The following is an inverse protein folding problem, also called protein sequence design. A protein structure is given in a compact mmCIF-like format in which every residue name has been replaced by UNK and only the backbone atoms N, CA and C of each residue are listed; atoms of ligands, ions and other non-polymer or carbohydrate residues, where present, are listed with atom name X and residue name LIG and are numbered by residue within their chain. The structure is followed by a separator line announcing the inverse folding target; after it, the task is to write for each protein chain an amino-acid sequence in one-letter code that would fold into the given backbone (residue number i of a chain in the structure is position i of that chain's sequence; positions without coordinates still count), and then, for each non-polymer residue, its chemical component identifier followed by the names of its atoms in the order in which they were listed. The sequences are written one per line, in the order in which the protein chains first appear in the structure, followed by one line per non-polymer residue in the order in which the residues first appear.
data_IF_167019506815
#
_entry.id   IF_167019506815
#
_cell.length_a   1.000
_cell.length_b   1.000
_cell.length_c   1.000
_cell.angle_alpha   90.00
_cell.angle_beta   90.00
_cell.angle_gamma   90.00
#
_symmetry.space_group_name_H-M   'P 1'
#
loop_
_entity.id
_entity.type
_entity.pdbx_description
1 polymer ?
#
# COMPACT_ATOMS: atom_id res chain seq x y z
N UNK A 1 18.32 18.92 9.02
CA UNK A 1 18.16 19.10 10.37
C UNK A 1 17.14 17.73 10.66
N UNK A 2 17.86 16.50 9.80
CA UNK A 2 16.56 15.20 10.52
C UNK A 2 16.73 14.78 11.84
N UNK A 3 15.65 15.23 12.86
CA UNK A 3 15.75 13.97 13.67
C UNK A 3 16.38 12.70 13.56
N UNK A 4 16.98 12.12 14.79
CA UNK A 4 17.41 10.69 15.10
C UNK A 4 15.49 10.53 15.96
N UNK A 5 14.68 9.64 15.18
CA UNK A 5 13.95 9.23 15.86
C UNK A 5 12.82 9.34 14.56
N UNK A 6 12.95 9.53 13.74
CA UNK A 6 11.27 9.70 12.96
C UNK A 6 11.33 9.02 11.68
N UNK A 7 11.17 7.89 11.44
CA UNK A 7 11.73 6.87 10.53
C UNK A 7 10.49 7.59 9.30
N UNK A 8 10.87 7.73 7.79
CA UNK A 8 10.07 7.84 6.75
C UNK A 8 9.02 6.59 6.94
N UNK A 9 7.89 7.12 6.17
CA UNK A 9 6.96 6.25 5.96
C UNK A 9 6.27 6.32 4.61
N UNK A 10 7.23 5.30 3.86
CA UNK A 10 6.17 5.31 1.92
C UNK A 10 4.69 4.35 1.97
N UNK A 11 3.84 4.69 2.03
CA UNK A 11 2.87 3.98 1.90
C UNK A 11 2.23 3.98 0.12
N UNK A 12 2.54 2.81 -0.23
CA UNK A 12 2.37 1.75 -1.98
C UNK A 12 0.80 1.75 -1.41
N UNK A 13 -0.30 2.41 -2.45
CA UNK A 13 -2.26 2.02 -2.43
C UNK A 13 -2.55 2.20 -3.66
N UNK A 14 -2.94 0.90 -4.03
CA UNK A 14 -3.86 0.91 -5.39
C UNK A 14 -5.48 1.78 -4.84
N UNK A 15 -6.25 1.63 -6.41
CA UNK A 15 -7.60 2.18 -6.10
C UNK A 15 -8.47 1.40 -5.40
N UNK A 16 -9.75 1.88 -5.21
CA UNK A 16 -11.02 1.41 -4.14
C UNK A 16 -11.54 0.31 -4.70
N UNK A 17 -11.08 -0.19 -5.70
CA UNK A 17 -11.69 -1.65 -6.71
C UNK A 17 -11.27 -2.55 -5.50
N UNK A 18 -10.22 -1.77 -5.28
CA UNK A 18 -9.04 -3.36 -4.50
C UNK A 18 -9.18 -4.77 -5.53
N UNK A 19 -9.16 -4.52 -6.61
CA UNK A 19 -8.88 -5.69 -8.14
C UNK A 19 -7.22 -6.67 -7.79
N UNK A 20 -7.22 -7.43 -8.45
CA UNK A 20 -5.97 -8.24 -8.68
C UNK A 20 -4.96 -7.30 -8.90
N UNK A 21 -5.35 -6.48 -9.93
CA UNK A 21 -4.28 -5.72 -10.56
C UNK A 21 -3.74 -4.42 -9.32
N UNK A 22 -4.74 -4.13 -8.98
CA UNK A 22 -3.98 -2.75 -7.81
C UNK A 22 -3.59 -3.68 -6.81
N UNK A 23 -4.33 -5.19 -6.11
CA UNK A 23 -3.05 -5.46 -4.72
C UNK A 23 -1.59 -6.02 -5.44
N UNK A 24 -1.00 -6.83 -6.86
CA UNK A 24 -0.18 -7.19 -6.97
C UNK A 24 0.77 -5.51 -7.62
N UNK A 25 0.05 -4.86 -8.03
CA UNK A 25 0.79 -3.18 -8.54
C UNK A 25 1.40 -2.91 -6.54
N UNK A 26 0.43 -2.59 -6.36
CA UNK A 26 1.01 -1.91 -4.89
C UNK A 26 2.31 -3.12 -3.60
N UNK A 27 1.93 -4.03 -3.85
CA UNK A 27 2.27 -5.42 -3.28
C UNK A 27 4.16 -5.50 -4.09
N UNK A 28 3.88 -5.74 -5.14
CA UNK A 28 5.10 -5.43 -5.77
C UNK A 28 6.57 -4.29 -6.16
N UNK A 29 5.40 -3.42 -6.40
CA UNK A 29 6.22 -2.02 -6.04
C UNK A 29 6.93 -1.52 -4.84
N UNK A 30 5.73 -2.04 -3.64
CA UNK A 30 6.55 -1.25 -2.40
C UNK A 30 7.56 -2.31 -1.78
N UNK A 31 7.58 -3.50 -2.04
CA UNK A 31 8.81 -4.53 -2.01
C UNK A 31 9.81 -4.17 -2.94
N UNK A 32 9.94 -3.85 -4.05
CA UNK A 32 10.61 -3.46 -4.72
C UNK A 32 11.58 -2.19 -4.44
N UNK A 33 11.18 -1.29 -3.95
CA UNK A 33 11.06 0.09 -3.31
C UNK A 33 12.05 -0.52 -2.02
N UNK A 34 11.47 -0.94 -0.82
CA UNK A 34 12.32 -1.65 -0.33
C UNK A 34 13.43 -2.16 -0.31
N UNK A 35 13.71 -2.79 -1.77
CA UNK A 35 14.92 -3.62 -1.65
C UNK A 35 16.17 -2.63 -2.16
N UNK A 36 15.77 -1.60 -3.03
CA UNK A 36 16.55 -0.36 -3.57
C UNK A 36 16.69 0.56 -2.95
N UNK A 37 15.58 0.85 -1.61
CA UNK A 37 16.11 2.20 -0.48
C UNK A 37 16.95 2.23 -0.06
N UNK A 38 17.92 3.09 0.44
CA UNK A 38 19.22 3.35 1.20
C UNK A 38 19.17 4.13 2.57
N UNK A 39 17.87 4.50 2.15
CA UNK A 39 17.89 5.86 3.21
C UNK A 39 17.16 5.62 4.24
N UNK A 40 16.83 4.13 4.88
CA UNK A 40 15.85 3.57 6.10
C UNK A 40 14.41 3.93 5.68
N UNK A 41 14.13 4.22 4.24
CA UNK A 41 12.31 4.52 5.12
C UNK A 41 11.56 3.25 4.34
N UNK A 42 10.20 3.32 5.61
CA UNK A 42 9.76 1.65 5.77
C UNK A 42 8.79 2.17 4.71
N UNK A 43 8.77 0.89 3.44
CA UNK A 43 7.92 0.73 2.73
C UNK A 43 6.09 -0.44 3.07
N UNK A 44 5.32 0.34 2.71
CA UNK A 44 4.17 -0.05 2.86
C UNK A 44 3.05 -0.93 2.21
N UNK A 45 3.17 -1.32 1.24
CA UNK A 45 1.70 -1.62 0.74
C UNK A 45 0.64 -2.15 1.14
N UNK A 46 -0.88 -0.98 0.93
CA UNK A 46 -1.82 -1.19 1.79
C UNK A 46 -2.91 -1.43 0.63
N UNK A 47 -3.84 -2.41 1.29
CA UNK A 47 -4.69 -2.94 0.55
C UNK A 47 -5.99 -1.51 0.70
N UNK A 48 -6.91 -1.12 -0.12
CA UNK A 48 -7.06 0.08 -0.05
C UNK A 48 -8.72 0.12 0.18
N UNK A 49 -9.14 -0.98 1.39
CA UNK A 49 -10.16 -1.64 1.64
C UNK A 49 -10.20 -1.76 3.06
N UNK A 50 -10.73 -1.77 3.93
CA UNK A 50 -10.93 -2.21 5.51
C UNK A 50 -10.79 -4.15 4.88
N UNK A 51 -10.26 -4.19 6.16
CA UNK A 51 -9.68 -5.86 6.24
C UNK A 51 -11.13 -6.50 6.09
N UNK A 52 -12.09 -6.27 6.67
CA UNK A 52 -13.79 -6.75 6.77
C UNK A 52 -13.83 -7.16 5.16
N UNK A 53 -13.65 -6.06 4.35
CA UNK A 53 -14.37 -6.46 2.84
C UNK A 53 -13.19 -7.17 2.29
N UNK A 54 -11.89 -7.71 2.18
CA UNK A 54 -10.98 -8.19 1.51
C UNK A 54 -11.83 -9.51 1.15
N UNK A 55 -12.24 -10.84 2.24
CA UNK A 55 -13.30 -12.15 1.37
C UNK A 55 -14.12 -11.68 0.58
N UNK A 56 -14.85 -10.69 0.47
CA UNK A 56 -15.15 -10.44 -0.67
C UNK A 56 -14.53 -9.95 -2.12
N UNK A 57 -13.10 -10.14 -2.12
CA UNK A 57 -12.37 -10.19 -3.44
C UNK A 57 -11.92 -11.74 -3.47
N UNK A 58 -12.60 -12.30 -3.72
CA UNK A 58 -12.28 -13.62 -3.97
C UNK A 58 -11.06 -14.29 -5.17
N UNK A 59 -10.97 -13.29 -5.94
CA UNK A 59 -10.12 -13.37 -7.04
C UNK A 59 -8.68 -13.14 -6.31
N UNK A 60 -8.46 -12.01 -5.99
CA UNK A 60 -7.10 -11.69 -5.05
C UNK A 60 -7.20 -12.79 -3.81
N UNK A 61 -8.53 -12.72 -3.12
CA UNK A 61 -7.87 -13.55 -2.13
C UNK A 61 -7.47 -15.08 -2.11
N UNK A 62 -7.37 -15.54 -3.53
CA UNK A 62 -7.41 -17.15 -4.21
C UNK A 62 -6.06 -16.50 -4.67
N UNK A 63 -5.87 -15.66 -5.37
CA UNK A 63 -4.38 -15.48 -5.54
C UNK A 63 -3.32 -15.65 -4.58
N UNK A 64 -3.61 -14.44 -3.76
CA UNK A 64 -2.44 -14.51 -2.70
C UNK A 64 -2.30 -15.86 -1.86
N UNK A 65 -3.36 -16.08 -1.49
CA UNK A 65 -3.46 -17.89 -0.72
C UNK A 65 -2.37 -18.57 -1.39
N UNK A 66 -2.78 -19.07 -2.68
CA UNK A 66 -2.48 -19.84 -3.73
C UNK A 66 -0.83 -19.68 -3.59
N UNK A 67 -0.22 -18.37 -3.66
CA UNK A 67 1.22 -17.79 -3.85
C UNK A 67 2.03 -17.96 -1.94
N UNK A 68 1.06 -18.47 -1.05
CA UNK A 68 1.52 -18.46 0.53
C UNK A 68 1.75 -16.95 0.83
N UNK A 69 0.73 -16.09 0.26
CA UNK A 69 0.65 -14.53 1.24
C UNK A 69 -0.73 -14.81 1.89
N UNK A 70 -0.69 -15.08 3.13
CA UNK A 70 -1.64 -14.84 4.19
C UNK A 70 -2.63 -13.39 4.45
N UNK A 71 -3.49 -13.49 4.56
CA UNK A 71 -3.98 -11.86 5.11
C UNK A 71 -3.71 -11.55 6.08
N UNK A 72 -2.84 -11.98 7.23
CA UNK A 72 -2.32 -11.68 8.18
C UNK A 72 -0.75 -10.81 7.60
N UNK A 73 -0.20 -11.12 6.42
CA UNK A 73 0.83 -10.44 5.67
C UNK A 73 0.70 -9.10 5.16
N UNK A 74 -0.62 -8.84 5.23
CA UNK A 74 -1.32 -7.91 4.39
C UNK A 74 -1.72 -6.91 5.55
N UNK A 75 -1.74 -5.59 4.50
CA UNK A 75 -2.03 -4.67 5.69
C UNK A 75 -3.06 -3.91 4.91
N UNK A 76 -4.33 -3.84 5.05
CA UNK A 76 -5.74 -3.13 5.31
C UNK A 76 -5.67 -1.42 5.19
N UNK A 77 -6.74 -0.86 4.67
CA UNK A 77 -6.35 0.38 5.00
C UNK A 77 -7.06 1.12 6.64
N UNK A 78 -7.97 0.06 7.43
CA UNK A 78 -7.76 0.29 8.67
C UNK A 78 -6.94 -0.17 9.54
N UNK A 79 -5.14 -0.72 9.22
CA UNK A 79 -4.66 -1.33 9.85
C UNK A 79 -3.71 0.26 10.11
N UNK A 80 -3.90 1.51 9.56
CA UNK A 80 -3.03 2.40 9.46
C UNK A 80 -3.91 3.78 9.32
N UNK A 81 -3.50 4.62 10.30
CA UNK A 81 -3.97 6.20 10.72
C UNK A 81 -3.00 7.14 9.65
N UNK A 82 -3.13 6.66 8.08
CA UNK A 82 -2.73 8.04 7.55
C UNK A 82 -2.49 9.22 7.93
N UNK A 83 -4.00 10.02 8.17
CA UNK A 83 -3.93 10.99 8.69
C UNK A 83 -3.37 12.00 9.86
N UNK A 84 -2.55 10.95 11.38
CA UNK A 84 -1.73 10.58 12.07
C UNK A 84 -0.33 10.79 11.08
N UNK A 85 -0.07 10.04 10.11
CA UNK A 85 0.91 10.17 9.42
C UNK A 85 1.17 10.76 8.50
N UNK A 86 0.46 11.63 8.14
CA UNK A 86 0.72 13.10 7.73
C UNK A 86 0.49 14.03 8.16
N UNK A 87 -0.08 14.11 9.34
CA UNK A 87 0.29 15.18 10.12
C UNK A 87 1.43 15.65 11.02
N UNK A 88 2.47 13.80 11.11
CA UNK A 88 3.93 14.02 11.91
C UNK A 88 4.73 14.58 10.50
N UNK A 89 4.61 14.59 9.32
CA UNK A 89 5.51 14.68 8.03
C UNK A 89 5.67 13.34 7.60
N UNK A 90 5.71 12.51 8.07
CA UNK A 90 6.41 11.15 7.47
C UNK A 90 5.77 10.67 6.51
N UNK A 91 4.63 10.80 6.27
CA UNK A 91 4.51 10.34 4.93
C UNK A 91 4.21 10.63 3.49
N UNK A 92 5.00 9.58 2.84
CA UNK A 92 4.75 9.64 1.33
C UNK A 92 3.75 8.40 1.03
N UNK A 93 3.11 9.20 0.05
CA UNK A 93 2.01 8.28 -0.87
C UNK A 93 2.66 8.15 -2.20
N UNK A 94 2.49 6.86 -2.26
CA UNK A 94 2.18 6.01 -3.82
C UNK A 94 0.66 5.83 -4.33
N UNK A 95 0.31 6.25 -5.63
CA UNK A 95 -1.22 5.49 -5.78
C UNK A 95 -0.65 4.74 -6.80
N UNK A 96 -1.02 3.50 -7.46
CA UNK A 96 -1.35 2.33 -8.43
C UNK A 96 -2.04 2.32 -8.99
N UNK A 97 -2.04 1.75 -9.99
CA UNK A 97 -4.03 1.60 -10.87
C UNK A 97 -4.88 2.27 -11.08
N UNK A 98 -4.03 3.60 -11.19
CA UNK A 98 -5.24 4.41 -11.44
C UNK A 98 -4.96 5.17 -13.24
N UNK A 99 -6.00 4.23 -13.51
CA UNK A 99 -6.24 4.19 -15.29
C UNK A 99 -6.92 5.53 -15.35
N UNK A 100 -6.86 6.67 -14.91
CA UNK A 100 -7.03 7.76 -15.64
C UNK A 100 -6.37 9.18 -15.49
N UNK A 101 -5.78 9.29 -16.16
CA UNK A 101 -5.06 11.14 -16.70
C UNK A 101 -6.11 11.50 -17.02
N UNK A 102 -7.21 11.67 -16.19
CA UNK A 102 -8.02 12.82 -16.75
C UNK A 102 -7.38 14.19 -17.45
N UNK A 103 -7.37 14.22 -18.97
CA UNK A 103 -7.24 15.17 -20.06
C UNK A 103 -8.27 15.88 -20.22
N UNK A 104 -9.31 16.12 -19.40
CA UNK A 104 -10.26 17.02 -20.01
C UNK A 104 -9.71 18.64 -19.85
N UNK A 105 -8.97 18.86 -20.47
CA UNK A 105 -8.97 20.56 -20.76
C UNK A 105 -10.16 20.97 -21.69
#
# INVERSE_FOLDING_TARGET
HLHEGDTPIHVVIGNESCDLDSVVSALTFAFYLGQISADGTIFIPVLNIQRSQYPLRTESTFFLRKNSITDELLTFRDDLDLQKLHRSGKLTLTLVDRNVLDCSG
#
